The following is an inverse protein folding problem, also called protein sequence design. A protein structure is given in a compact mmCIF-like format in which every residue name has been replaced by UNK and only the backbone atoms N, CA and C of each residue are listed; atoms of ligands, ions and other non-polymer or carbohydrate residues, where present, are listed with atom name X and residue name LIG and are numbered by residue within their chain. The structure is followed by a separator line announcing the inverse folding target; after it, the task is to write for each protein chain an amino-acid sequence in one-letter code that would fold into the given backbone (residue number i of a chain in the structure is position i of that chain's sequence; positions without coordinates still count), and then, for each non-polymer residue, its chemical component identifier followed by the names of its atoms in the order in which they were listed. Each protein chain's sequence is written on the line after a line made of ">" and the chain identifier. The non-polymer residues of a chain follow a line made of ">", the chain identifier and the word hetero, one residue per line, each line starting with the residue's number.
data_IF_045462777038
#
_entry.id   IF_045462777038
#
_cell.length_a   1.000
_cell.length_b   1.000
_cell.length_c   1.000
_cell.angle_alpha   90.00
_cell.angle_beta   90.00
_cell.angle_gamma   90.00
#
_symmetry.space_group_name_H-M   'P 1'
#
loop_
_entity.id
_entity.type
_entity.pdbx_description
1 polymer ?
#
# COMPACT_ATOMS: atom_id res chain seq x y z
N UNK A 1 -21.70 25.83 38.26
CA UNK A 1 -22.25 26.02 39.12
C UNK A 1 -22.67 24.78 39.92
N UNK A 2 -21.75 24.29 40.92
CA UNK A 2 -21.88 23.79 42.19
C UNK A 2 -22.19 22.01 42.10
N UNK A 3 -21.35 21.56 42.29
CA UNK A 3 -21.50 20.05 43.41
C UNK A 3 -22.85 20.42 43.71
N UNK A 4 -22.98 18.93 44.28
CA UNK A 4 -23.63 17.80 45.45
C UNK A 4 -24.09 16.34 44.95
N UNK A 5 -23.62 15.39 46.66
CA UNK A 5 -24.52 14.66 46.84
C UNK A 5 -23.97 13.09 46.14
N UNK A 6 -23.11 12.51 46.11
CA UNK A 6 -23.30 11.07 46.38
C UNK A 6 -24.35 10.34 47.28
N UNK A 7 -23.98 9.01 46.75
CA UNK A 7 -24.65 7.87 48.13
C UNK A 7 -25.60 6.69 47.73
N UNK A 8 -25.60 5.57 48.41
CA UNK A 8 -26.47 4.56 48.58
C UNK A 8 -27.43 4.19 47.64
N UNK A 9 -26.71 2.87 47.09
CA UNK A 9 -28.19 1.43 47.30
C UNK A 9 -26.47 0.18 47.34
N UNK A 10 -26.63 -0.02 48.60
CA UNK A 10 -26.06 -1.61 48.80
C UNK A 10 -27.19 -2.93 48.21
N UNK A 11 -26.27 -3.69 47.92
CA UNK A 11 -27.00 -4.94 48.45
C UNK A 11 -28.08 -5.63 47.82
N UNK A 12 -28.32 -6.40 46.62
CA UNK A 12 -29.23 -7.38 46.22
C UNK A 12 -28.48 -8.18 45.20
N UNK A 13 -29.24 -9.59 45.62
CA UNK A 13 -29.24 -10.65 45.26
C UNK A 13 -28.65 -11.26 43.72
N UNK A 14 -28.21 -12.27 43.35
CA UNK A 14 -28.03 -12.57 42.10
C UNK A 14 -29.89 -13.30 42.38
N UNK A 15 -30.48 -12.94 40.83
CA UNK A 15 -31.15 -14.04 40.31
C UNK A 15 -31.11 -14.11 38.36
N UNK A 16 -31.68 -14.67 38.30
CA UNK A 16 -31.06 -15.16 36.55
C UNK A 16 -32.41 -14.13 35.68
N UNK A 17 -32.04 -13.31 34.86
CA UNK A 17 -31.74 -13.12 33.74
C UNK A 17 -31.40 -12.06 32.76
N UNK A 18 -30.30 -12.18 32.39
CA UNK A 18 -29.40 -11.12 31.78
C UNK A 18 -29.88 -10.48 30.79
N UNK A 19 -30.38 -9.33 31.14
CA UNK A 19 -31.15 -7.85 30.30
C UNK A 19 -30.21 -7.14 31.06
N UNK A 20 -29.20 -6.03 30.70
CA UNK A 20 -28.34 -5.09 31.40
C UNK A 20 -29.06 -3.88 31.47
N UNK A 21 -29.45 -3.34 31.98
CA UNK A 21 -30.76 -1.94 32.35
C UNK A 21 -29.62 -0.68 31.85
N UNK A 22 -28.18 -1.21 31.10
CA UNK A 22 -27.48 0.04 30.71
C UNK A 22 -27.81 0.42 29.28
N UNK A 23 -29.08 -0.83 28.54
CA UNK A 23 -29.60 -0.13 27.44
C UNK A 23 -30.88 0.60 27.74
N UNK A 24 -30.89 0.75 28.94
CA UNK A 24 -32.45 1.83 28.95
C UNK A 24 -32.08 3.27 29.14
N UNK A 25 -31.02 3.32 29.13
CA UNK A 25 -30.25 4.59 29.79
C UNK A 25 -29.79 5.54 28.42
N UNK A 26 -29.35 4.32 27.67
CA UNK A 26 -28.49 4.79 26.12
C UNK A 26 -29.54 5.73 25.39
N UNK A 27 -30.53 4.66 25.63
CA UNK A 27 -32.07 4.89 24.48
C UNK A 27 -32.86 6.10 24.97
N UNK A 28 -32.51 6.84 25.90
CA UNK A 28 -33.54 7.98 26.53
C UNK A 28 -32.51 9.22 26.55
N UNK A 29 -31.48 9.03 26.70
CA UNK A 29 -30.06 10.01 25.69
C UNK A 29 -30.49 10.19 24.28
N UNK A 30 -30.59 9.19 23.44
CA UNK A 30 -30.60 9.35 22.07
C UNK A 30 -31.83 10.26 21.99
N UNK A 31 -32.86 9.43 22.52
CA UNK A 31 -34.46 10.10 22.36
C UNK A 31 -34.39 12.07 22.58
N UNK A 32 -33.64 12.16 23.74
CA UNK A 32 -33.51 13.56 24.19
C UNK A 32 -32.85 14.50 23.10
N UNK A 33 -31.59 13.73 22.60
CA UNK A 33 -30.50 14.97 21.06
C UNK A 33 -31.27 14.78 20.26
N UNK A 34 -32.11 13.99 19.25
CA UNK A 34 -33.37 13.72 18.55
C UNK A 34 -34.05 14.60 18.86
N UNK A 35 -34.86 14.68 19.82
CA UNK A 35 -35.96 15.84 20.14
C UNK A 35 -35.48 16.97 20.17
N UNK A 36 -34.45 18.08 20.96
CA UNK A 36 -33.72 18.97 20.27
C UNK A 36 -33.62 19.50 19.06
N UNK A 37 -32.60 18.50 18.15
CA UNK A 37 -32.20 18.80 16.76
C UNK A 37 -33.71 19.12 16.00
N UNK A 38 -34.92 18.39 16.56
CA UNK A 38 -36.00 18.67 15.90
C UNK A 38 -36.92 19.90 15.97
N UNK A 39 -36.37 20.52 17.21
CA UNK A 39 -37.50 21.77 17.91
C UNK A 39 -36.24 23.09 17.19
N UNK A 40 -35.00 22.88 16.99
CA UNK A 40 -34.00 23.52 15.92
C UNK A 40 -34.57 24.12 14.93
N UNK A 41 -34.87 22.93 14.02
CA UNK A 41 -35.08 22.60 12.74
C UNK A 41 -36.78 23.72 12.44
N UNK A 42 -37.58 23.39 13.82
CA UNK A 42 -38.82 24.08 13.99
C UNK A 42 -38.71 25.77 13.56
N UNK A 43 -37.31 26.45 14.71
CA UNK A 43 -37.72 27.82 14.74
C UNK A 43 -36.85 28.57 13.70
N UNK A 44 -35.97 27.54 12.53
CA UNK A 44 -35.81 27.87 11.73
C UNK A 44 -36.52 28.14 10.57
N UNK A 45 -37.71 26.86 10.43
CA UNK A 45 -38.87 27.25 9.56
C UNK A 45 -39.94 28.36 9.83
N UNK A 46 -40.06 28.85 11.28
CA UNK A 46 -40.93 30.17 10.87
C UNK A 46 -40.57 31.43 11.10
N UNK A 47 -39.33 31.63 10.37
CA UNK A 47 -38.55 33.28 10.28
C UNK A 47 -38.92 33.36 8.22
N UNK A 48 -39.57 32.22 7.43
CA UNK A 48 -40.00 32.87 6.54
C UNK A 48 -41.40 32.73 6.02
N UNK A 49 -41.60 33.63 6.56
CA UNK A 49 -43.24 34.28 6.33
C UNK A 49 -43.19 35.23 6.73
N UNK A 50 -43.23 36.46 6.69
CA UNK A 50 -43.43 38.09 6.96
C UNK A 50 -43.10 39.27 5.98
N UNK A 51 -43.83 39.51 5.06
CA UNK A 51 -43.85 40.50 4.30
C UNK A 51 -44.51 41.84 5.03
N UNK A 52 -43.86 42.58 5.24
CA UNK A 52 -44.03 44.32 5.55
C UNK A 52 -43.17 45.07 5.12
N UNK A 53 -44.09 45.90 4.39
CA UNK A 53 -43.51 47.02 3.69
C UNK A 53 -43.08 48.28 4.73
N UNK A 54 -41.45 48.42 4.37
CA UNK A 54 -41.31 50.47 4.09
C UNK A 54 -40.51 50.89 2.95
N UNK A 55 -41.14 51.72 2.45
CA UNK A 55 -40.40 52.70 1.54
C UNK A 55 -39.47 53.75 1.67
N UNK A 56 -38.29 53.59 1.52
CA UNK A 56 -36.99 54.90 1.58
C UNK A 56 -36.31 54.79 2.57
N UNK A 57 -34.63 53.78 2.47
CA UNK A 57 -33.40 54.65 2.37
C UNK A 57 -32.76 54.05 1.48
N UNK A 58 -32.75 54.34 -0.02
CA UNK A 58 -31.52 54.62 -0.58
C UNK A 58 -30.35 54.79 -0.27
N UNK A 59 -29.66 53.98 -1.29
CA UNK A 59 -28.45 54.46 -1.73
C UNK A 59 -26.99 54.19 -0.38
N UNK A 60 -26.88 52.77 -0.36
CA UNK A 60 -25.49 52.56 0.64
C UNK A 60 -25.03 51.38 0.78
N UNK A 61 -25.70 50.69 -0.22
CA UNK A 61 -25.91 48.94 0.04
C UNK A 61 -25.10 48.42 -1.16
N UNK A 62 -24.81 48.99 -2.40
CA UNK A 62 -23.70 48.68 -3.52
C UNK A 62 -22.45 48.29 -3.45
N UNK A 63 -21.79 48.62 -2.33
CA UNK A 63 -19.87 48.24 -2.34
C UNK A 63 -19.99 47.27 -0.96
N UNK A 64 -20.46 46.04 -1.07
CA UNK A 64 -20.08 44.96 -0.46
C UNK A 64 -20.27 43.83 -0.57
N UNK A 65 -20.70 43.25 -1.67
CA UNK A 65 -21.28 41.91 -2.89
C UNK A 65 -20.22 41.57 -3.46
N UNK A 66 -18.81 41.58 -2.94
CA UNK A 66 -17.95 41.29 -4.28
C UNK A 66 -16.79 40.41 -2.91
N UNK A 67 -17.08 39.21 -2.34
CA UNK A 67 -16.29 38.00 -2.45
C UNK A 67 -17.39 36.98 -1.26
N UNK A 68 -17.95 36.90 -2.25
CA UNK A 68 -18.74 35.35 -1.31
C UNK A 68 -17.26 34.44 -1.82
N UNK A 69 -16.27 33.85 -0.66
CA UNK A 69 -15.53 32.96 -1.27
C UNK A 69 -15.94 32.05 -2.24
N UNK A 70 -15.34 31.75 -3.07
CA UNK A 70 -15.39 30.64 -4.23
C UNK A 70 -15.37 29.74 -3.73
N UNK A 71 -15.82 28.61 -3.62
CA UNK A 71 -15.95 27.16 -3.12
C UNK A 71 -14.76 26.46 -3.74
N UNK A 72 -14.13 26.51 -2.96
CA UNK A 72 -12.16 25.92 -3.19
C UNK A 72 -12.44 24.63 -3.39
N UNK A 73 -12.60 24.54 -4.71
CA UNK A 73 -12.40 23.13 -5.61
C UNK A 73 -11.53 22.45 -5.18
N UNK A 74 -12.15 20.66 -4.60
CA UNK A 74 -11.17 20.00 -3.75
C UNK A 74 -9.88 19.90 -4.22
N UNK A 75 -8.73 19.91 -3.68
CA UNK A 75 -7.61 19.56 -4.35
C UNK A 75 -7.36 18.30 -4.39
N UNK A 76 -6.57 17.30 -6.00
CA UNK A 76 -6.95 15.94 -5.95
C UNK A 76 -5.66 15.71 -5.76
N UNK A 77 -4.76 14.43 -4.90
CA UNK A 77 -3.37 14.06 -4.89
C UNK A 77 -3.13 13.50 -6.61
N UNK A 78 -1.69 13.68 -7.32
CA UNK A 78 -1.70 13.03 -8.37
C UNK A 78 0.30 12.33 -7.91
N UNK A 79 0.16 11.31 -8.35
CA UNK A 79 1.45 10.64 -8.60
C UNK A 79 2.21 10.95 -10.25
N UNK A 80 3.14 10.95 -10.14
CA UNK A 80 4.13 11.09 -11.51
C UNK A 80 5.55 10.39 -11.24
N UNK A 81 5.33 9.48 -12.25
CA UNK A 81 6.40 8.47 -12.37
C UNK A 81 7.25 9.26 -13.74
N UNK A 82 8.70 9.53 -13.80
CA UNK A 82 9.40 9.52 -14.44
C UNK A 82 10.45 8.43 -14.70
N UNK A 83 10.41 7.60 -16.13
CA UNK A 83 11.98 6.59 -15.99
C UNK A 83 12.93 7.33 -17.24
N UNK A 84 13.80 7.62 -17.04
CA UNK A 84 14.45 8.38 -18.61
C UNK A 84 16.15 8.05 -18.43
N UNK A 85 16.77 8.24 -19.73
CA UNK A 85 18.47 8.90 -19.36
C UNK A 85 18.67 9.65 -18.77
N UNK A 86 19.45 9.95 -17.81
CA UNK A 86 20.16 10.78 -16.98
C UNK A 86 20.51 12.12 -17.85
N UNK A 87 20.00 13.52 -17.72
CA UNK A 87 20.22 14.75 -18.41
C UNK A 87 19.83 16.06 -17.46
N UNK A 88 20.82 16.91 -17.61
CA UNK A 88 20.51 18.32 -17.07
C UNK A 88 19.13 18.81 -17.10
N UNK A 89 18.27 18.96 -15.98
CA UNK A 89 17.13 19.55 -15.76
C UNK A 89 15.38 18.98 -15.96
N UNK A 90 15.95 17.63 -15.97
CA UNK A 90 14.59 16.48 -15.50
C UNK A 90 14.06 17.37 -14.60
N UNK A 91 14.89 17.53 -13.36
CA UNK A 91 14.08 17.90 -11.89
C UNK A 91 13.27 19.35 -12.24
N UNK A 92 14.06 20.43 -12.64
CA UNK A 92 13.23 21.49 -13.12
C UNK A 92 12.17 21.56 -14.17
N UNK A 93 12.31 20.94 -14.88
CA UNK A 93 11.44 21.02 -16.21
C UNK A 93 9.85 20.01 -15.27
N UNK A 94 10.21 19.37 -14.89
CA UNK A 94 8.74 18.30 -13.80
C UNK A 94 8.59 19.11 -12.84
N UNK A 95 8.98 19.43 -11.96
CA UNK A 95 8.82 21.02 -11.13
C UNK A 95 8.23 22.31 -11.27
N UNK A 96 8.67 22.52 -12.77
CA UNK A 96 7.74 23.82 -13.41
C UNK A 96 6.60 23.50 -14.44
N UNK A 97 6.74 22.62 -14.60
CA UNK A 97 5.05 21.89 -15.33
C UNK A 97 3.99 21.43 -14.15
N UNK A 98 4.59 21.01 -13.08
CA UNK A 98 3.78 20.57 -12.06
C UNK A 98 3.11 22.47 -11.28
N UNK A 99 4.22 22.98 -11.29
CA UNK A 99 3.95 24.66 -10.67
C UNK A 99 3.01 25.49 -11.61
N UNK A 100 3.66 25.18 -12.79
CA UNK A 100 2.70 26.17 -14.05
C UNK A 100 1.19 25.88 -14.05
N UNK A 101 1.10 24.95 -13.61
CA UNK A 101 -0.41 24.18 -13.86
C UNK A 101 -1.18 24.71 -12.13
N UNK A 102 -0.45 24.86 -11.38
CA UNK A 102 -0.89 25.45 -9.80
C UNK A 102 -0.99 24.02 -8.76
N UNK A 103 -0.02 23.08 -9.40
CA UNK A 103 0.54 22.05 -8.57
C UNK A 103 1.64 22.65 -6.99
N UNK A 104 1.41 21.52 -6.40
CA UNK A 104 2.43 21.78 -5.40
C UNK A 104 2.61 20.38 -4.63
N UNK A 105 4.43 20.54 -4.72
CA UNK A 105 4.58 19.10 -4.86
C UNK A 105 4.59 18.39 -3.27
N UNK A 106 4.43 17.25 -2.82
CA UNK A 106 4.86 17.36 -1.23
C UNK A 106 5.50 16.22 -0.92
N UNK A 107 6.19 15.35 -1.65
CA UNK A 107 7.02 14.45 -1.71
C UNK A 107 7.53 14.18 -2.98
N UNK A 108 9.20 13.99 -2.69
CA UNK A 108 9.55 13.88 -4.67
C UNK A 108 10.70 13.09 -3.85
N UNK A 109 11.27 11.85 -4.86
CA UNK A 109 11.94 10.79 -4.77
C UNK A 109 12.97 11.07 -5.90
N UNK A 110 13.86 11.06 -5.93
CA UNK A 110 14.82 10.98 -7.19
C UNK A 110 16.36 9.72 -6.55
N UNK A 111 16.65 9.11 -7.53
CA UNK A 111 17.47 8.03 -7.73
C UNK A 111 18.26 8.03 -9.57
N UNK A 112 19.78 8.55 -8.95
CA UNK A 112 20.56 8.61 -10.03
C UNK A 112 21.32 7.81 -9.92
N UNK A 113 21.78 6.63 -10.49
CA UNK A 113 22.47 5.19 -10.21
C UNK A 113 24.20 5.90 -10.89
N UNK A 114 24.64 5.61 -9.88
CA UNK A 114 26.28 6.30 -10.24
C UNK A 114 27.08 4.84 -11.00
N UNK A 115 27.31 5.48 -12.47
CA UNK A 115 27.51 4.36 -12.76
C UNK A 115 29.40 4.39 -12.61
N UNK A 116 28.97 3.03 -11.90
CA UNK A 116 30.67 2.32 -11.55
C UNK A 116 31.48 2.50 -13.27
N UNK A 117 32.51 3.77 -12.57
CA UNK A 117 33.32 3.29 -13.78
C UNK A 117 34.01 1.75 -13.59
N UNK A 118 33.52 0.88 -14.87
CA UNK A 118 34.61 -0.07 -15.42
C UNK A 118 34.05 0.06 -16.85
N UNK A 119 35.85 0.13 -17.71
CA UNK A 119 35.50 0.19 -19.00
C UNK A 119 35.37 -1.37 -19.82
N UNK A 120 34.31 -1.84 -19.19
CA UNK A 120 34.04 -2.81 -19.74
C UNK A 120 32.93 -3.84 -19.37
N UNK A 121 31.97 -3.43 -20.08
CA UNK A 121 30.36 -3.45 -20.38
C UNK A 121 29.51 -3.04 -21.50
N UNK A 122 30.04 -3.02 -22.87
CA UNK A 122 29.57 -3.11 -23.84
C UNK A 122 29.24 -4.90 -24.04
N UNK A 123 28.18 -5.06 -23.54
CA UNK A 123 27.65 -6.40 -23.92
C UNK A 123 26.29 -6.21 -23.77
N UNK A 124 25.63 -6.10 -24.93
CA UNK A 124 24.29 -6.35 -25.52
C UNK A 124 23.96 -7.61 -24.82
N UNK A 125 23.03 -8.08 -24.33
CA UNK A 125 22.33 -8.86 -24.64
C UNK A 125 20.84 -9.15 -24.91
N UNK A 126 20.29 -9.80 -25.43
CA UNK A 126 18.86 -9.40 -26.23
C UNK A 126 17.94 -10.16 -25.44
N UNK A 127 16.96 -9.45 -24.30
CA UNK A 127 15.91 -10.31 -23.69
C UNK A 127 14.92 -9.28 -22.91
N UNK A 128 14.79 -8.58 -23.57
CA UNK A 128 12.95 -7.98 -22.76
C UNK A 128 12.95 -7.40 -21.74
N UNK A 129 14.62 -7.22 -21.48
CA UNK A 129 14.70 -6.03 -20.65
C UNK A 129 15.27 -4.63 -20.57
N UNK A 130 14.60 -3.63 -20.19
CA UNK A 130 15.23 -2.14 -20.27
C UNK A 130 16.47 -1.97 -19.38
N UNK A 131 17.58 -2.13 -20.31
CA UNK A 131 19.09 -1.85 -19.81
C UNK A 131 18.88 -0.29 -20.57
N UNK A 132 19.13 0.42 -19.15
CA UNK A 132 19.26 2.00 -18.76
C UNK A 132 20.92 1.80 -17.81
N UNK A 133 22.23 1.88 -18.73
CA UNK A 133 23.40 2.93 -18.29
C UNK A 133 22.70 4.46 -18.33
N UNK A 134 22.97 5.18 -16.53
CA UNK A 134 22.30 6.56 -16.42
C UNK A 134 21.08 6.70 -17.31
N UNK A 135 20.39 5.37 -16.20
CA UNK A 135 18.79 6.74 -16.01
C UNK A 135 18.63 6.61 -14.72
N UNK A 136 17.58 7.81 -14.94
CA UNK A 136 17.49 8.46 -13.57
C UNK A 136 16.01 8.03 -13.50
N UNK A 137 15.34 7.66 -12.08
CA UNK A 137 14.22 7.43 -11.92
C UNK A 137 13.78 8.54 -10.76
N UNK A 138 12.51 9.06 -10.92
CA UNK A 138 12.09 10.18 -10.62
C UNK A 138 10.25 9.98 -9.74
N UNK A 139 9.91 10.08 -8.66
CA UNK A 139 8.56 9.98 -8.61
C UNK A 139 8.21 11.16 -7.44
N UNK A 140 7.23 11.64 -8.13
CA UNK A 140 6.47 13.19 -7.67
C UNK A 140 5.43 13.18 -7.29
N UNK A 141 4.92 13.02 -5.75
CA UNK A 141 3.78 13.49 -4.79
C UNK A 141 3.39 14.58 -4.93
N UNK A 142 1.78 15.21 -5.40
CA UNK A 142 1.77 16.57 -5.79
C UNK A 142 0.06 16.44 -5.26
N UNK A 143 -0.27 17.69 -4.66
CA UNK A 143 -1.64 18.35 -5.03
C UNK A 143 -2.00 19.08 -6.24
N UNK A 144 -3.09 18.89 -6.57
CA UNK A 144 -3.49 20.15 -7.66
C UNK A 144 -5.07 20.35 -7.28
N UNK A 145 -5.55 21.75 -8.39
CA UNK A 145 -7.28 22.03 -8.48
C UNK A 145 -7.53 21.39 -9.70
N UNK A 146 -7.84 20.29 -9.69
CA UNK A 146 -8.54 19.57 -11.22
C UNK A 146 -9.20 20.63 -12.24
N UNK A 147 -9.61 21.72 -11.78
CA UNK A 147 -10.49 22.91 -12.36
C UNK A 147 -8.95 23.25 -13.49
N UNK A 148 -7.51 23.45 -12.83
CA UNK A 148 -6.37 24.25 -13.13
C UNK A 148 -5.75 23.51 -13.56
N UNK A 149 -5.72 22.00 -13.67
CA UNK A 149 -4.90 21.50 -14.20
C UNK A 149 -6.13 20.20 -14.64
N UNK A 150 -7.07 20.30 -15.46
CA UNK A 150 -7.79 18.96 -16.21
C UNK A 150 -6.97 17.56 -16.72
N UNK A 151 -7.13 16.92 -16.42
CA UNK A 151 -7.31 15.28 -16.87
C UNK A 151 -6.35 15.04 -17.86
N UNK A 152 -7.03 15.78 -19.11
CA UNK A 152 -6.73 15.55 -20.53
C UNK A 152 -4.96 16.55 -20.81
N UNK A 153 -5.54 17.35 -20.21
CA UNK A 153 -4.17 18.79 -20.18
C UNK A 153 -3.20 17.68 -19.34
N UNK A 154 -3.13 17.27 -18.12
CA UNK A 154 -2.01 16.48 -17.18
C UNK A 154 -1.90 15.58 -18.37
N UNK A 155 -2.09 14.35 -19.11
CA UNK A 155 -1.81 13.40 -20.01
C UNK A 155 -0.71 13.96 -20.90
N UNK A 156 -1.00 15.37 -21.53
CA UNK A 156 -0.45 16.01 -22.54
C UNK A 156 0.84 16.49 -21.98
N UNK A 157 0.63 16.89 -20.73
CA UNK A 157 1.94 17.33 -20.33
C UNK A 157 3.27 16.52 -20.07
N UNK A 158 2.12 15.09 -19.17
CA UNK A 158 3.34 14.53 -18.92
C UNK A 158 3.77 13.15 -20.40
N UNK A 159 3.16 13.55 -21.30
CA UNK A 159 3.78 12.94 -22.94
C UNK A 159 4.47 13.92 -23.21
N UNK A 160 4.42 15.41 -23.17
CA UNK A 160 5.42 16.41 -23.58
C UNK A 160 6.79 16.09 -22.82
N UNK A 161 6.33 15.89 -21.50
CA UNK A 161 7.86 15.63 -20.61
C UNK A 161 8.19 14.20 -20.50
N UNK A 162 7.78 13.35 -21.34
CA UNK A 162 8.54 11.93 -21.52
C UNK A 162 9.24 12.03 -22.82
N UNK A 163 8.13 12.65 -23.87
CA UNK A 163 9.28 12.89 -25.60
C UNK A 163 10.30 13.54 -25.01
N UNK A 164 10.44 14.66 -24.40
CA UNK A 164 11.57 15.79 -23.97
C UNK A 164 12.83 15.35 -23.72
N UNK A 165 12.32 13.77 -23.01
CA UNK A 165 13.69 13.20 -22.04
C UNK A 165 13.92 12.08 -22.85
N UNK A 166 13.02 11.57 -23.84
CA UNK A 166 13.09 10.18 -24.05
C UNK A 166 13.10 9.14 -23.20
N UNK A 167 12.00 9.09 -22.33
CA UNK A 167 11.52 8.57 -21.27
C UNK A 167 11.13 6.88 -21.25
N UNK A 168 11.54 5.97 -20.96
CA UNK A 168 11.44 4.57 -20.71
C UNK A 168 10.00 4.39 -20.37
N UNK A 169 9.31 5.43 -19.29
CA UNK A 169 8.08 5.20 -18.58
C UNK A 169 8.08 6.47 -17.69
N UNK A 170 6.80 6.93 -18.27
CA UNK A 170 6.44 8.11 -17.62
C UNK A 170 4.66 8.03 -17.74
N UNK A 171 4.43 8.08 -16.09
CA UNK A 171 3.22 7.65 -15.62
C UNK A 171 2.94 8.85 -14.97
N UNK A 172 1.38 9.07 -14.87
CA UNK A 172 0.34 10.19 -13.65
C UNK A 172 -0.89 9.36 -13.53
N UNK A 173 -0.76 8.87 -11.90
CA UNK A 173 -2.07 8.48 -11.91
C UNK A 173 -2.56 9.70 -10.89
N UNK A 174 -3.93 9.56 -10.72
CA UNK A 174 -4.98 10.89 -9.99
C UNK A 174 -5.72 9.95 -9.20
N UNK A 175 -5.35 9.21 -8.13
CA UNK A 175 -6.03 7.68 -7.48
C UNK A 175 -7.56 8.25 -7.61
N UNK A 176 -8.34 9.45 -7.28
CA UNK A 176 -9.52 10.16 -6.91
C UNK A 176 -9.82 9.88 -8.62
N UNK A 177 -9.58 9.67 -9.37
CA UNK A 177 -10.13 9.60 -10.69
C UNK A 177 -10.13 8.49 -11.51
N UNK A 178 -8.89 7.90 -11.11
CA UNK A 178 -8.61 6.93 -12.40
C UNK A 178 -9.38 5.34 -11.34
N UNK A 179 -9.13 4.20 -12.39
CA UNK A 179 -9.58 3.20 -11.64
C UNK A 179 -8.29 2.33 -11.02
N UNK A 180 -9.12 1.71 -9.99
CA UNK A 180 -8.16 0.85 -9.02
C UNK A 180 -7.42 -0.28 -10.12
N UNK A 181 -6.49 -1.01 -9.91
CA UNK A 181 -5.72 -1.80 -10.56
C UNK A 181 -6.77 -2.95 -10.14
N UNK A 182 -6.62 -3.67 -11.21
CA UNK A 182 -7.64 -5.58 -11.72
C UNK A 182 -6.85 -6.39 -11.43
N UNK A 183 -6.52 -7.22 -10.14
CA UNK A 183 -5.74 -7.82 -10.38
C UNK A 183 -6.41 -9.65 -10.18
N UNK A 184 -6.01 -10.53 -10.37
CA UNK A 184 -6.09 -11.79 -10.04
C UNK A 184 -5.42 -12.43 -9.19
N UNK A 185 -6.20 -13.14 -8.55
CA UNK A 185 -4.84 -14.09 -6.93
C UNK A 185 -5.03 -15.57 -7.21
N UNK A 186 -3.68 -15.62 -7.06
CA UNK A 186 -3.46 -17.12 -7.75
C UNK A 186 -3.06 -17.92 -6.40
N UNK A 187 -3.54 -19.14 -5.93
CA UNK A 187 -3.08 -19.46 -4.21
C UNK A 187 -3.50 -21.03 -4.71
N UNK A 188 -2.81 -21.54 -3.47
CA UNK A 188 -2.58 -23.20 -3.72
C UNK A 188 -3.31 -23.80 -2.13
N UNK A 189 -2.56 -24.63 -1.46
CA UNK A 189 -3.23 -24.87 -0.08
C UNK A 189 -3.03 -24.36 0.93
N UNK A 190 -2.24 -23.66 0.91
CA UNK A 190 -1.86 -22.36 2.24
C UNK A 190 -3.22 -21.40 1.96
N UNK A 191 -3.74 -20.97 3.20
CA UNK A 191 -4.38 -20.10 2.97
C UNK A 191 -4.52 -18.65 3.74
N UNK A 192 -2.75 -18.51 4.27
CA UNK A 192 -3.01 -17.14 4.98
C UNK A 192 -2.72 -16.31 4.37
N UNK A 193 -1.63 -16.07 3.13
CA UNK A 193 -1.91 -14.97 2.43
C UNK A 193 -3.28 -14.72 1.94
N UNK A 194 -3.40 -15.18 1.20
CA UNK A 194 -5.38 -15.17 0.40
C UNK A 194 -6.42 -14.48 1.99
N UNK A 195 -6.13 -15.38 2.56
CA UNK A 195 -6.96 -14.57 3.73
C UNK A 195 -7.03 -12.96 4.17
N UNK A 196 -5.57 -13.18 4.00
CA UNK A 196 -5.00 -11.87 4.45
C UNK A 196 -5.35 -10.70 3.90
N UNK A 197 -4.88 -10.79 2.53
CA UNK A 197 -5.38 -10.09 1.09
C UNK A 197 -6.48 -9.77 1.45
N UNK A 198 -7.61 -10.76 1.15
CA UNK A 198 -8.76 -10.73 1.14
C UNK A 198 -9.54 -9.84 2.22
N UNK A 199 -9.12 -9.77 3.31
CA UNK A 199 -9.82 -9.43 4.37
C UNK A 199 -9.18 -7.53 4.47
N UNK A 200 -7.65 -7.67 4.27
CA UNK A 200 -6.94 -5.94 4.08
C UNK A 200 -7.97 -5.27 2.48
N UNK A 201 -8.17 -6.19 1.98
CA UNK A 201 -8.86 -5.69 0.57
C UNK A 201 -10.86 -4.73 1.38
N UNK A 202 -11.11 -5.89 2.07
CA UNK A 202 -12.69 -5.70 2.54
C UNK A 202 -12.25 -4.70 3.26
N UNK A 203 -11.35 -4.51 4.37
CA UNK A 203 -11.35 -2.86 4.97
C UNK A 203 -10.93 -2.00 4.07
N UNK A 204 -10.26 -2.21 2.74
CA UNK A 204 -10.09 -0.85 2.21
C UNK A 204 -8.75 -0.48 2.16
N UNK A 205 -8.01 -1.68 2.69
CA UNK A 205 -6.52 -0.81 2.69
C UNK A 205 -5.06 -1.32 1.76
N UNK A 206 -5.98 -2.14 0.67
CA UNK A 206 -5.59 -2.47 -0.56
C UNK A 206 -5.91 -1.40 -1.63
N UNK A 207 -6.17 -0.93 -2.50
CA UNK A 207 -6.72 -0.02 -3.33
C UNK A 207 -6.32 -0.64 -4.79
N UNK A 208 -6.67 -2.21 -4.73
CA UNK A 208 -7.25 -3.40 -5.83
C UNK A 208 -8.53 -3.71 -5.75
N UNK A 209 -8.76 -4.01 -7.38
CA UNK A 209 -10.53 -4.54 -7.50
C UNK A 209 -9.41 -6.36 -8.12
N UNK A 210 -10.40 -6.97 -6.91
CA UNK A 210 -9.83 -8.68 -7.25
C UNK A 210 -10.98 -9.10 -8.10
N UNK A 211 -10.69 -9.48 -9.23
CA UNK A 211 -11.61 -9.88 -10.44
C UNK A 211 -11.60 -11.54 -10.30
N UNK A 212 -10.80 -12.07 -9.57
CA UNK A 212 -10.74 -13.88 -9.76
C UNK A 212 -9.85 -14.07 -8.53
N UNK A 213 -10.30 -15.33 -7.98
CA UNK A 213 -9.40 -16.00 -7.05
C UNK A 213 -9.30 -17.34 -8.09
N UNK A 214 -7.70 -18.17 -8.44
CA UNK A 214 -7.83 -18.64 -8.98
C UNK A 214 -6.84 -19.79 -8.33
N UNK A 215 -6.91 -20.98 -8.33
CA UNK A 215 -6.33 -22.13 -7.60
C UNK A 215 -6.28 -23.67 -8.55
N UNK A 216 -5.24 -23.87 -7.54
CA UNK A 216 -4.99 -25.72 -8.07
C UNK A 216 -5.68 -26.42 -7.07
N UNK A 217 -5.99 -26.28 -6.67
CA UNK A 217 -6.57 -26.96 -5.27
C UNK A 217 -8.26 -26.94 -5.18
N UNK A 218 -9.14 -27.83 -4.87
CA UNK A 218 -10.64 -27.36 -4.73
C UNK A 218 -10.63 -27.26 -3.00
N UNK A 219 -12.25 -26.05 -3.23
CA UNK A 219 -12.08 -25.79 -1.58
C UNK A 219 -13.86 -26.09 -1.51
N UNK A 220 -13.97 -26.66 -0.27
CA UNK A 220 -15.08 -27.17 0.21
C UNK A 220 -16.21 -25.65 -0.20
N UNK A 221 -17.35 -26.39 -0.43
CA UNK A 221 -18.41 -25.06 -0.73
C UNK A 221 -18.67 -23.90 0.34
N UNK A 222 -18.37 -24.48 1.54
CA UNK A 222 -18.69 -24.33 3.01
C UNK A 222 -17.66 -23.38 3.65
N UNK A 223 -16.08 -23.61 2.95
CA UNK A 223 -15.34 -23.53 3.64
C UNK A 223 -15.31 -21.56 3.65
N UNK A 224 -14.60 -20.87 4.51
CA UNK A 224 -14.39 -19.21 5.02
C UNK A 224 -13.66 -18.96 4.14
N UNK A 225 -13.36 -19.44 3.02
CA UNK A 225 -13.10 -18.80 1.87
C UNK A 225 -13.65 -18.58 0.75
N UNK A 226 -14.50 -19.68 0.63
CA UNK A 226 -15.48 -19.59 -0.52
C UNK A 226 -16.54 -18.68 -0.02
N UNK A 227 -17.13 -18.70 1.23
CA UNK A 227 -18.00 -18.06 2.06
C UNK A 227 -17.73 -16.79 1.87
N UNK A 228 -16.75 -15.98 1.71
CA UNK A 228 -15.87 -14.80 1.87
C UNK A 228 -16.35 -14.57 0.44
N UNK A 229 -15.38 -15.20 -0.39
CA UNK A 229 -15.70 -14.62 -2.23
C UNK A 229 -17.50 -14.70 -2.61
N UNK A 230 -17.83 -15.66 -1.98
CA UNK A 230 -19.49 -15.36 -2.53
C UNK A 230 -20.43 -14.08 -2.36
N UNK A 231 -20.00 -13.73 -0.73
CA UNK A 231 -20.49 -12.71 -0.64
C UNK A 231 -19.95 -11.53 -1.03
N UNK A 232 -18.91 -11.27 -1.86
CA UNK A 232 -18.20 -10.22 -2.33
C UNK A 232 -18.29 -10.52 -3.96
N UNK A 233 -19.20 -11.18 -4.73
CA UNK A 233 -19.12 -11.74 -5.78
C UNK A 233 -18.22 -11.77 -6.37
N UNK A 234 -16.95 -12.67 -5.87
CA UNK A 234 -15.36 -12.46 -6.75
C UNK A 234 -15.66 -14.14 -7.02
N UNK A 235 -15.38 -14.29 -8.39
CA UNK A 235 -15.58 -16.05 -8.74
C UNK A 235 -14.18 -16.76 -8.25
N UNK A 236 -14.19 -17.98 -7.75
CA UNK A 236 -13.38 -18.76 -7.90
C UNK A 236 -13.21 -20.14 -9.03
N UNK A 237 -11.69 -20.10 -9.37
CA UNK A 237 -11.77 -21.03 -10.41
C UNK A 237 -11.30 -22.20 -10.06
N UNK A 238 -11.42 -23.42 -9.94
CA UNK A 238 -10.46 -24.41 -9.71
C UNK A 238 -10.19 -25.11 -10.92
N UNK A 239 -8.58 -24.99 -10.95
CA UNK A 239 -7.88 -25.39 -12.08
C UNK A 239 -6.90 -26.80 -11.65
N UNK A 240 -7.25 -28.00 -11.98
CA UNK A 240 -6.16 -29.05 -11.44
C UNK A 240 -4.94 -29.14 -11.77
N UNK A 241 -3.77 -29.45 -11.04
CA UNK A 241 -2.96 -30.01 -12.10
C UNK A 241 -2.77 -31.31 -12.67
N UNK A 242 -2.72 -30.87 -13.74
CA UNK A 242 -2.96 -32.23 -14.88
C UNK A 242 -0.97 -32.06 -15.58
N UNK A 243 -0.36 -32.95 -15.55
CA UNK A 243 0.37 -32.99 -16.36
C UNK A 243 0.48 -32.23 -18.17
N UNK A 244 -0.31 -31.61 -18.56
CA UNK A 244 -0.44 -30.90 -19.51
C UNK A 244 -0.88 -29.50 -19.59
N UNK A 245 0.20 -28.57 -20.65
CA UNK A 245 0.48 -26.72 -20.31
C UNK A 245 -1.15 -26.74 -20.25
N UNK A 246 -2.45 -26.88 -20.35
CA UNK A 246 -3.79 -27.17 -20.61
C UNK A 246 -4.28 -25.55 -19.41
N UNK A 247 -3.76 -26.21 -18.23
CA UNK A 247 -3.94 -25.48 -17.07
C UNK A 247 -3.21 -23.69 -17.29
N UNK A 248 -2.72 -23.55 -17.93
CA UNK A 248 -1.86 -21.86 -18.28
C UNK A 248 -2.91 -21.58 -19.26
N UNK A 249 -3.01 -22.48 -20.48
CA UNK A 249 -4.09 -21.49 -21.22
C UNK A 249 -5.20 -20.72 -20.34
N UNK A 250 -6.32 -21.84 -20.05
CA UNK A 250 -7.33 -21.11 -18.97
C UNK A 250 -6.77 -19.99 -18.07
N UNK A 251 -5.75 -20.08 -17.29
CA UNK A 251 -5.53 -18.92 -16.54
C UNK A 251 -5.22 -17.78 -17.13
N UNK A 252 -4.23 -17.83 -18.47
CA UNK A 252 -4.47 -16.88 -19.57
C UNK A 252 -5.89 -16.10 -19.48
N UNK A 253 -6.77 -16.79 -20.16
CA UNK A 253 -8.07 -16.65 -20.68
C UNK A 253 -8.47 -16.28 -19.61
N UNK A 254 -8.27 -16.32 -17.72
CA UNK A 254 -9.01 -15.81 -17.37
C UNK A 254 -8.61 -13.98 -16.69
N UNK A 255 -7.34 -14.17 -16.91
CA UNK A 255 -6.17 -13.06 -16.67
C UNK A 255 -6.39 -12.10 -17.76
N UNK A 256 -7.14 -11.83 -18.67
CA UNK A 256 -6.75 -11.07 -19.88
C UNK A 256 -6.97 -9.79 -19.32
N UNK A 257 -7.97 -9.72 -18.90
CA UNK A 257 -8.37 -7.94 -18.36
C UNK A 257 -7.87 -7.60 -17.15
N UNK A 258 -6.85 -8.31 -16.67
CA UNK A 258 -5.99 -7.89 -15.45
C UNK A 258 -4.76 -7.23 -15.15
N UNK A 259 -4.65 -6.24 -14.61
CA UNK A 259 -3.50 -5.29 -14.77
C UNK A 259 -2.06 -5.82 -14.23
N UNK A 260 -2.20 -6.99 -13.13
CA UNK A 260 -1.03 -7.66 -12.83
C UNK A 260 -1.71 -8.90 -12.19
N UNK A 261 -1.02 -10.33 -11.47
CA UNK A 261 -1.37 -11.04 -11.20
C UNK A 261 -0.81 -11.27 -9.30
N UNK A 262 -1.33 -12.08 -8.60
CA UNK A 262 -0.20 -11.43 -7.48
C UNK A 262 -0.55 -13.85 -7.14
N UNK A 263 0.37 -14.42 -6.62
CA UNK A 263 1.01 -15.48 -5.98
C UNK A 263 0.88 -15.65 -4.56
N UNK A 264 -0.31 -15.67 -4.54
CA UNK A 264 -0.32 -16.26 -2.67
C UNK A 264 0.59 -17.46 -2.31
N UNK A 265 1.13 -17.05 -2.22
CA UNK A 265 1.98 -18.98 -2.00
C UNK A 265 1.24 -19.88 -3.10
N UNK A 266 1.40 -19.78 -4.29
CA UNK A 266 0.56 -19.90 -5.40
C UNK A 266 1.74 -21.49 -5.85
N UNK A 267 1.97 -22.63 -5.48
CA UNK A 267 2.84 -23.22 -5.13
C UNK A 267 3.69 -24.31 -6.96
N UNK A 268 3.38 -23.57 -7.98
CA UNK A 268 3.35 -24.33 -9.12
C UNK A 268 4.17 -23.46 -10.49
N UNK A 269 5.36 -23.45 -10.71
CA UNK A 269 6.31 -22.80 -11.58
C UNK A 269 4.93 -22.36 -12.99
N UNK A 270 5.18 -21.10 -13.10
CA UNK A 270 4.90 -20.45 -14.21
C UNK A 270 5.66 -20.79 -15.59
N UNK A 271 5.34 -21.40 -16.31
CA UNK A 271 6.04 -21.26 -17.51
C UNK A 271 6.69 -20.28 -18.09
N UNK A 272 8.01 -20.39 -18.76
CA UNK A 272 8.23 -19.20 -20.05
C UNK A 272 7.38 -18.87 -20.98
N UNK A 273 6.49 -20.10 -21.64
CA UNK A 273 5.32 -19.62 -22.38
C UNK A 273 4.26 -18.86 -21.75
N UNK A 274 3.95 -18.86 -20.43
CA UNK A 274 2.81 -18.10 -19.90
C UNK A 274 3.10 -16.91 -19.52
N UNK A 275 4.96 -16.79 -19.04
CA UNK A 275 5.03 -15.03 -18.85
C UNK A 275 5.45 -13.99 -20.29
N UNK A 276 5.51 -14.72 -21.48
CA UNK A 276 5.78 -14.19 -22.40
C UNK A 276 4.10 -14.09 -22.77
N UNK A 277 3.33 -14.86 -23.20
CA UNK A 277 2.01 -14.77 -23.39
C UNK A 277 1.67 -13.28 -22.48
N UNK A 278 1.52 -13.68 -20.93
CA UNK A 278 0.87 -12.99 -20.05
C UNK A 278 1.32 -11.08 -20.33
N UNK A 279 2.73 -11.00 -20.02
CA UNK A 279 3.67 -9.84 -20.21
C UNK A 279 2.87 -8.25 -19.49
N UNK A 280 2.26 -8.92 -18.54
CA UNK A 280 2.28 -8.22 -17.48
C UNK A 280 3.09 -8.46 -16.24
N UNK A 281 3.21 -7.40 -15.28
CA UNK A 281 3.81 -7.95 -14.02
C UNK A 281 3.03 -9.02 -12.95
N UNK A 282 3.36 -9.93 -12.44
CA UNK A 282 3.49 -10.71 -11.47
C UNK A 282 4.20 -10.96 -10.29
N UNK A 283 3.14 -10.60 -8.87
CA UNK A 283 4.16 -10.47 -8.03
C UNK A 283 3.96 -11.43 -6.70
N UNK A 284 5.17 -12.34 -6.21
CA UNK A 284 5.05 -13.43 -5.97
C UNK A 284 5.56 -12.95 -4.31
N UNK A 285 5.25 -14.24 -3.59
CA UNK A 285 5.57 -14.00 -2.17
C UNK A 285 6.67 -15.72 -1.58
N UNK A 286 7.74 -15.17 -1.49
CA UNK A 286 8.42 -16.51 -1.13
C UNK A 286 8.76 -16.65 0.00
N UNK A 287 9.01 -17.50 0.85
CA UNK A 287 9.20 -18.02 1.70
C UNK A 287 11.01 -17.85 2.49
N UNK A 288 11.28 -16.79 3.22
CA UNK A 288 12.57 -16.44 3.42
C UNK A 288 13.22 -15.63 3.35
N UNK A 289 14.55 -15.15 3.52
CA UNK A 289 14.92 -14.60 2.83
C UNK A 289 15.77 -15.03 1.51
N UNK A 290 15.75 -14.75 0.12
CA UNK A 290 16.36 -15.12 -0.92
C UNK A 290 18.16 -14.93 -0.98
N UNK A 291 19.24 -15.51 -0.84
CA UNK A 291 18.80 -17.44 -1.02
C UNK A 291 18.73 -17.66 0.21
N UNK A 292 17.87 -18.80 0.10
CA UNK A 292 16.72 -19.85 1.55
C UNK A 292 17.42 -21.00 1.48
N UNK A 293 16.87 -21.84 2.11
CA UNK A 293 16.51 -23.14 2.29
C UNK A 293 15.80 -23.53 0.79
N UNK A 294 16.37 -24.67 0.29
CA UNK A 294 16.12 -25.74 -0.57
C UNK A 294 15.40 -26.57 -0.65
N UNK A 295 13.92 -27.04 -1.12
CA UNK A 295 13.59 -28.23 -0.85
C UNK A 295 12.47 -28.45 0.03
N UNK A 296 11.39 -29.39 0.03
CA UNK A 296 10.22 -29.69 0.88
C UNK A 296 10.20 -29.43 2.78
N UNK A 297 9.20 -28.58 2.80
CA UNK A 297 9.32 -28.49 4.79
C UNK A 297 10.32 -27.55 5.11
N UNK A 298 10.27 -25.89 4.31
CA UNK A 298 11.62 -24.99 4.69
C UNK A 298 11.23 -24.86 5.70
N UNK A 299 10.28 -24.32 6.53
CA UNK A 299 10.00 -24.07 8.18
C UNK A 299 10.81 -24.83 8.83
N UNK A 300 10.30 -26.12 8.94
CA UNK A 300 11.17 -27.19 9.40
C UNK A 300 12.43 -27.18 9.22
N UNK A 301 12.78 -27.10 8.52
CA UNK A 301 14.59 -27.24 8.30
C UNK A 301 15.04 -26.24 8.44
N UNK A 302 14.48 -24.66 8.84
CA UNK A 302 14.96 -23.42 9.10
C UNK A 302 14.75 -23.45 10.69
N UNK A 303 13.68 -24.63 11.15
CA UNK A 303 13.36 -24.78 12.84
C UNK A 303 14.73 -25.74 13.30
N UNK A 304 14.93 -26.69 12.75
CA UNK A 304 15.98 -27.46 12.65
C UNK A 304 17.13 -27.11 12.90
N UNK A 305 17.80 -26.55 11.99
CA UNK A 305 19.15 -25.95 11.94
C UNK A 305 19.30 -24.58 13.00
N UNK A 306 18.00 -24.25 13.68
CA UNK A 306 17.97 -23.57 15.23
C UNK A 306 18.20 -22.01 14.83
N UNK A 307 17.87 -21.18 13.39
CA UNK A 307 18.06 -20.20 12.89
C UNK A 307 17.42 -19.37 14.03
N UNK A 308 17.94 -17.98 14.17
CA UNK A 308 17.45 -16.93 15.07
C UNK A 308 16.54 -15.73 14.29
N UNK A 309 17.07 -15.82 12.72
CA UNK A 309 16.13 -14.58 11.78
C UNK A 309 15.24 -15.82 11.24
N UNK A 310 14.39 -15.55 10.40
CA UNK A 310 13.49 -15.75 9.44
C UNK A 310 12.77 -14.50 8.76
N UNK A 311 12.22 -14.98 7.43
CA UNK A 311 12.29 -13.66 6.19
C UNK A 311 11.28 -14.23 5.54
N UNK A 312 10.81 -13.45 4.70
CA UNK A 312 9.95 -13.31 3.68
C UNK A 312 10.49 -12.29 2.62
N UNK A 313 10.20 -12.53 1.69
CA UNK A 313 10.53 -12.06 -0.05
C UNK A 313 9.57 -11.70 -0.62
N UNK A 314 8.68 -10.46 -1.11
CA UNK A 314 7.99 -10.55 -2.46
C UNK A 314 9.07 -10.09 -3.15
N UNK A 315 8.49 -10.48 -4.66
CA UNK A 315 9.22 -10.10 -5.62
C UNK A 315 8.53 -9.99 -7.20
N UNK A 316 9.08 -9.70 -7.94
CA UNK A 316 8.30 -9.97 -9.38
C UNK A 316 8.95 -11.49 -9.84
N UNK A 317 8.02 -12.16 -10.66
CA UNK A 317 8.46 -13.20 -11.38
C UNK A 317 9.19 -13.02 -12.78
N UNK A 318 9.72 -13.89 -12.63
CA UNK A 318 11.08 -13.60 -14.04
C UNK A 318 10.80 -15.19 -14.64
N UNK A 319 11.43 -15.80 -15.47
CA UNK A 319 12.08 -16.93 -15.91
C UNK A 319 12.76 -17.35 -15.21
N UNK A 320 14.03 -16.93 -14.06
CA UNK A 320 14.24 -17.44 -13.20
C UNK A 320 13.45 -17.68 -12.12
N UNK A 321 13.55 -18.77 -11.54
CA UNK A 321 12.72 -19.10 -10.19
C UNK A 321 13.13 -18.56 -8.90
N UNK A 322 12.23 -17.65 -8.63
CA UNK A 322 12.80 -16.93 -7.43
C UNK A 322 13.61 -15.87 -7.34
N UNK A 323 13.97 -15.31 -8.75
CA UNK A 323 14.95 -14.32 -8.74
C UNK A 323 14.96 -13.06 -9.16
N UNK A 324 13.68 -12.89 -9.81
CA UNK A 324 12.95 -11.53 -9.88
C UNK A 324 13.70 -10.63 -8.75
N UNK A 325 13.29 -9.43 -9.83
CA UNK A 325 13.32 -8.60 -8.78
C UNK A 325 12.67 -8.06 -7.46
N UNK A 326 13.25 -8.23 -6.19
CA UNK A 326 12.89 -8.20 -4.92
C UNK A 326 11.67 -6.18 -5.09
N UNK A 327 10.42 -6.77 -4.01
CA UNK A 327 9.92 -5.31 -4.01
C UNK A 327 9.97 -5.09 -2.52
N UNK A 328 9.64 -5.94 -0.99
CA UNK A 328 9.74 -6.28 -0.32
C UNK A 328 10.52 -7.00 0.43
N UNK A 329 11.11 -6.76 1.66
CA UNK A 329 11.50 -8.22 2.39
C UNK A 329 11.57 -7.54 3.82
N UNK A 330 10.75 -8.60 4.67
CA UNK A 330 10.30 -8.62 5.77
C UNK A 330 11.45 -9.35 6.76
N UNK A 331 12.00 -8.98 7.88
CA UNK A 331 12.60 -10.36 8.88
C UNK A 331 11.65 -10.29 10.44
N UNK A 332 11.93 -11.56 11.20
CA UNK A 332 11.41 -11.26 12.45
C UNK A 332 12.40 -12.67 13.56
N UNK A 333 12.68 -12.08 14.74
CA UNK A 333 14.05 -12.81 15.26
C UNK A 333 12.91 -14.16 16.03
N UNK A 334 13.33 -14.85 15.61
CA UNK A 334 12.98 -16.29 16.80
C UNK A 334 13.66 -16.82 17.23
N UNK A 335 13.63 -17.72 18.49
CA UNK A 335 14.64 -18.28 19.63
C UNK A 335 14.29 -19.76 19.85
N UNK A 336 15.04 -19.96 20.86
CA UNK A 336 14.99 -21.27 21.04
C UNK A 336 13.88 -21.83 22.04
N UNK A 337 13.23 -20.64 22.53
CA UNK A 337 11.82 -20.65 23.02
C UNK A 337 10.76 -21.57 22.15
N UNK A 338 10.83 -20.77 20.84
CA UNK A 338 9.66 -21.10 20.02
C UNK A 338 10.07 -22.61 19.95
N UNK A 339 8.60 -23.19 19.60
CA UNK A 339 8.08 -24.66 19.03
C UNK A 339 7.82 -24.61 17.59
N UNK A 340 7.93 -25.77 16.90
CA UNK A 340 7.58 -26.01 15.84
C UNK A 340 6.43 -24.99 15.24
N UNK A 341 5.61 -25.05 16.17
CA UNK A 341 3.73 -24.34 15.89
C UNK A 341 3.95 -22.54 16.01
N UNK A 342 4.58 -22.64 17.06
CA UNK A 342 4.48 -20.67 17.20
C UNK A 342 5.92 -20.27 15.69
N UNK A 343 6.85 -20.86 15.60
CA UNK A 343 7.84 -20.76 14.26
C UNK A 343 7.22 -20.26 12.80
N UNK A 344 6.39 -21.41 13.24
CA UNK A 344 5.15 -21.70 11.65
C UNK A 344 4.22 -20.31 11.70
N UNK A 345 3.86 -19.71 12.76
CA UNK A 345 3.13 -18.93 12.86
C UNK A 345 3.45 -17.64 12.46
N UNK A 346 4.54 -17.32 13.11
CA UNK A 346 5.71 -16.28 12.63
C UNK A 346 6.07 -16.18 11.43
N UNK A 347 6.19 -17.20 10.61
CA UNK A 347 6.66 -17.20 9.25
C UNK A 347 5.61 -16.59 8.59
N UNK A 348 4.20 -17.31 8.90
CA UNK A 348 3.70 -17.12 8.08
C UNK A 348 2.85 -15.67 8.12
N UNK A 349 2.81 -15.02 9.21
CA UNK A 349 2.61 -13.93 9.61
C UNK A 349 3.72 -12.30 8.54
N UNK A 350 4.89 -13.26 8.86
CA UNK A 350 5.84 -12.14 8.02
C UNK A 350 5.59 -12.20 6.21
N UNK A 351 5.07 -13.52 5.78
CA UNK A 351 4.95 -13.37 4.51
C UNK A 351 3.12 -12.78 4.25
N UNK A 352 2.15 -13.07 5.30
CA UNK A 352 0.92 -12.22 5.01
C UNK A 352 1.28 -10.25 4.77
N UNK A 353 2.28 -9.87 5.75
CA UNK A 353 3.00 -8.98 6.12
C UNK A 353 3.46 -8.66 4.67
N UNK A 354 4.63 -9.06 4.20
CA UNK A 354 5.65 -8.85 3.21
C UNK A 354 4.64 -8.59 1.94
N UNK A 355 3.65 -9.51 1.55
CA UNK A 355 3.12 -9.78 0.29
C UNK A 355 2.12 -8.57 0.57
N UNK A 356 1.47 -8.16 1.14
CA UNK A 356 0.37 -6.96 1.76
C UNK A 356 1.07 -5.56 1.35
N UNK A 357 2.34 -5.88 1.74
CA UNK A 357 2.95 -4.21 1.51
C UNK A 357 3.95 -3.91 0.43
N UNK A 358 3.74 -5.36 -0.35
CA UNK A 358 4.37 -5.38 -1.72
C UNK A 358 3.78 -5.06 -2.85
N UNK A 359 2.34 -5.32 -2.50
CA UNK A 359 1.40 -4.78 -3.22
C UNK A 359 0.64 -3.99 -3.53
N UNK A 360 0.98 -2.68 -2.07
CA UNK A 360 -0.01 -1.89 -1.87
C UNK A 360 1.58 -0.46 -2.38
N UNK A 361 2.91 -1.27 -2.18
CA UNK A 361 3.72 -0.20 -2.57
C UNK A 361 3.35 0.32 -3.99
N UNK A 362 3.38 -1.02 -4.68
CA UNK A 362 3.39 -1.34 -6.23
C UNK A 362 2.15 -0.39 -6.92
N UNK A 363 1.06 -0.59 -5.95
CA UNK A 363 0.29 0.38 -6.61
C UNK A 363 0.13 1.37 -6.25
N UNK A 364 0.70 1.73 -5.41
CA UNK A 364 1.17 3.48 -5.21
C UNK A 364 2.41 3.74 -6.07
N UNK A 365 2.74 3.43 -6.84
CA UNK A 365 3.84 3.79 -7.67
C UNK A 365 5.35 3.83 -6.99
N UNK A 366 5.14 3.44 -5.90
CA UNK A 366 6.58 3.10 -4.80
C UNK A 366 7.71 2.52 -5.02
N UNK A 367 7.17 1.02 -6.15
CA UNK A 367 8.91 0.21 -6.54
C UNK A 367 7.89 0.28 -7.95
N UNK A 368 9.43 0.63 -8.66
CA UNK A 368 9.54 0.43 -9.77
C UNK A 368 10.75 -0.39 -10.75
N UNK A 369 10.88 -1.35 -11.36
CA UNK A 369 11.40 -2.01 -11.94
C UNK A 369 12.63 -1.41 -12.51
N UNK A 370 14.03 -1.81 -12.26
CA UNK A 370 14.59 -0.96 -12.65
C UNK A 370 16.11 -2.08 -12.61
N UNK A 371 16.39 -2.04 -13.86
CA UNK A 371 17.15 -3.20 -14.85
C UNK A 371 17.30 -4.42 -14.65
N UNK A 372 17.45 -5.31 -14.93
CA UNK A 372 16.88 -6.84 -14.90
C UNK A 372 16.17 -7.27 -13.90
N UNK A 373 17.36 -7.13 -13.02
CA UNK A 373 17.22 -8.00 -11.24
C UNK A 373 16.91 -6.81 -10.16
N UNK A 374 16.77 -5.48 -10.07
CA UNK A 374 16.33 -4.66 -9.64
C UNK A 374 15.21 -3.76 -9.09
N UNK A 375 15.19 -3.35 -8.17
CA UNK A 375 13.64 -2.14 -7.85
C UNK A 375 14.20 -0.94 -7.96
N UNK A 376 13.99 0.29 -7.96
CA UNK A 376 13.61 1.28 -7.43
C UNK A 376 12.52 1.66 -6.53
N UNK A 377 12.89 1.51 -5.04
CA UNK A 377 11.79 2.13 -4.28
C UNK A 377 12.05 3.51 -3.72
N UNK A 378 11.08 4.17 -4.01
CA UNK A 378 11.12 5.69 -3.96
C UNK A 378 9.87 6.06 -2.67
N UNK A 379 10.28 6.47 -1.74
CA UNK A 379 9.52 6.93 -0.19
C UNK A 379 10.44 5.75 0.68
N UNK A 380 11.12 6.44 1.96
CA UNK A 380 11.48 6.14 3.47
C UNK A 380 10.73 5.19 3.80
N UNK A 381 10.46 4.10 3.48
CA UNK A 381 9.59 3.13 4.53
C UNK A 381 10.42 2.77 5.96
N UNK A 382 9.87 3.67 6.92
CA UNK A 382 10.83 3.42 7.79
C UNK A 382 10.53 2.59 8.71
N UNK A 383 11.60 1.64 8.99
CA UNK A 383 11.51 0.54 9.45
C UNK A 383 11.24 0.98 11.20
N UNK A 384 9.85 0.64 11.58
CA UNK A 384 9.28 0.84 12.63
C UNK A 384 10.39 0.21 13.56
N UNK A 385 11.39 -0.15 13.45
CA UNK A 385 12.45 -0.74 14.32
C UNK A 385 12.29 0.14 15.62
N UNK A 386 12.24 -0.51 16.96
CA UNK A 386 11.57 0.21 18.04
C UNK A 386 12.52 1.26 18.25
N UNK A 387 12.81 2.13 18.44
CA UNK A 387 13.75 3.20 19.36
C UNK A 387 14.19 2.65 20.53
N UNK A 388 14.54 1.76 21.34
CA UNK A 388 14.54 1.25 22.21
C UNK A 388 15.55 2.56 22.67
N UNK A 389 14.80 3.40 23.22
CA UNK A 389 15.52 4.69 23.93
C UNK A 389 15.87 4.23 25.41
N UNK A 390 17.06 3.52 25.42
CA UNK A 390 18.04 3.94 26.33
C UNK A 390 18.30 5.04 27.35
N UNK A 391 17.77 5.08 28.46
CA UNK A 391 17.74 5.89 29.12
C UNK A 391 19.16 5.76 29.90
N UNK A 392 20.25 6.40 29.29
CA UNK A 392 21.54 6.32 30.41
C UNK A 392 21.59 6.68 31.42
N UNK A 393 21.52 6.49 32.77
CA UNK A 393 21.57 7.15 34.11
C UNK A 393 22.68 8.22 33.80
N UNK A 394 21.84 9.48 34.34
CA UNK A 394 22.69 10.68 34.11
C UNK A 394 23.72 10.59 35.75
N UNK A 395 24.86 9.91 35.46
CA UNK A 395 25.92 10.03 36.83
C UNK A 395 27.07 9.99 35.69
N UNK A 396 27.41 10.94 35.09
CA UNK A 396 28.86 11.50 35.08
C UNK A 396 29.54 12.07 36.11
N UNK A 397 30.63 11.03 36.87
CA UNK A 397 31.49 11.49 37.99
C UNK A 397 32.66 11.88 36.99
N UNK A 398 32.66 13.55 37.33
CA UNK A 398 33.76 14.12 36.54
C UNK A 398 35.26 13.19 37.15
N UNK A 399 36.17 12.61 36.52
CA UNK A 399 37.70 12.52 37.15
C UNK A 399 38.87 13.10 35.53
N UNK A 400 39.59 14.01 37.05
CA UNK A 400 40.53 15.17 35.80
C UNK A 400 41.90 13.83 35.46
N UNK A 401 41.69 14.69 34.08
CA UNK A 401 42.83 14.25 33.17
C UNK A 401 44.59 14.28 34.02
N UNK A 402 45.21 13.91 34.46
CA UNK A 402 46.60 14.00 34.43
C UNK A 402 47.27 13.36 33.35
N UNK A 403 47.96 14.12 32.27
CA UNK A 403 49.01 13.37 31.61
C UNK A 403 50.64 12.86 31.80
N UNK A 404 50.81 11.84 31.85
CA UNK A 404 52.32 11.89 31.39
C UNK A 404 52.83 10.51 30.70
N UNK A 405 53.69 10.48 30.11
CA UNK A 405 53.96 9.37 28.72
C UNK A 405 55.13 8.56 29.19
N UNK A 406 54.66 7.48 28.70
CA UNK A 406 55.88 6.24 28.15
C UNK A 406 55.54 4.90 28.05
N UNK A 407 56.44 4.35 26.70
CA UNK A 407 57.11 3.38 26.41
C UNK A 407 56.37 1.89 26.42
N UNK A 408 56.08 1.19 25.13
CA UNK A 408 56.73 -0.02 25.39
C UNK A 408 56.12 -1.28 26.16
N UNK A 409 55.40 -2.20 25.57
CA UNK A 409 55.75 -3.75 24.89
C UNK A 409 54.61 -4.09 24.23
#
# INVERSE_FOLDING_TARGET
>A
MSLKYASKISTGSVDGTGRSEIGCAIAIVLERETRERERAMGVLRRISSRTLLFPRVLESANRSLNTLPVPSTPLSNGIHVLYCPDSVGIVAKISECIASRGGNILEADIFVPQNKNDHSSYLLYRGSGIHCQGAVALKSEFVFDPTKWPRAQMDEDVLNLSKKFNANRSVVRVPSLDPKYKIAVLASKQDHCLVDLLHAWQDGKLPVDISSIISNHDRLPNSHVIRFLERHNIPYHYLSTTKENKREDEILHLVQDTDFLVLARYMQVLSRSFLNRYKKDIINIHHGLLPSFKGGNPSRQAFNAGVKLIGATSHFVTEELDEGPIIEQMVERVSHKDNLLSFVQKSENLEKQCLLKAIKSYCELRVLPYEENRTVANGTQSFEGAVYTHHLPSDVMEYPVSCSPSSLF
#
